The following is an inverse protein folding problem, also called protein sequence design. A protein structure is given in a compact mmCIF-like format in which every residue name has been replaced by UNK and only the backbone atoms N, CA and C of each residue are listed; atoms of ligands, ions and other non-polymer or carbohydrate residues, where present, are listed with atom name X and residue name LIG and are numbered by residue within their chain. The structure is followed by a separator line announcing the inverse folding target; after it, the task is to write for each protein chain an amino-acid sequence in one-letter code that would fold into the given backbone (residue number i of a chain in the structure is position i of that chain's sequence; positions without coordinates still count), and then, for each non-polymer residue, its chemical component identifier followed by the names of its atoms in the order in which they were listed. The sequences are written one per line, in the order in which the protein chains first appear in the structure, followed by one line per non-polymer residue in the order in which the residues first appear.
data_IF_872534171706
#
_entry.id   IF_872534171706
#
_cell.length_a   1.000
_cell.length_b   1.000
_cell.length_c   1.000
_cell.angle_alpha   90.00
_cell.angle_beta   90.00
_cell.angle_gamma   90.00
#
_symmetry.space_group_name_H-M   'P 1'
#
loop_
_entity.id
_entity.type
_entity.pdbx_description
1 polymer ?
#
# COMPACT_ATOMS: atom_id res chain seq x y z
N UNK A 1 0.94 13.89 5.32
CA UNK A 1 2.31 14.38 4.41
C UNK A 1 3.16 13.85 3.78
N UNK A 2 2.91 12.87 2.92
CA UNK A 2 3.90 11.61 2.97
C UNK A 2 4.49 12.04 1.79
N UNK A 3 6.27 11.72 2.53
CA UNK A 3 7.37 11.91 1.18
C UNK A 3 7.62 11.05 0.75
N UNK A 4 7.56 10.71 -0.78
CA UNK A 4 7.65 9.96 -1.31
C UNK A 4 9.04 10.70 -2.32
N UNK A 5 10.29 9.96 -1.98
CA UNK A 5 11.50 9.84 -2.17
C UNK A 5 11.33 9.88 -3.81
N UNK A 6 10.30 10.44 -4.75
CA UNK A 6 10.96 10.81 -6.49
C UNK A 6 11.50 12.36 -6.52
N UNK A 7 12.55 12.07 -7.55
CA UNK A 7 13.05 13.16 -7.64
C UNK A 7 12.14 13.82 -8.98
N UNK A 8 11.37 14.49 -8.75
CA UNK A 8 10.58 15.17 -9.54
C UNK A 8 9.63 16.25 -9.14
N UNK A 9 10.37 17.83 -9.70
CA UNK A 9 10.03 19.11 -9.31
C UNK A 9 8.30 19.38 -9.13
N UNK A 10 7.55 18.08 -8.78
CA UNK A 10 5.95 18.65 -9.06
C UNK A 10 5.11 17.66 -7.78
N UNK A 11 5.39 18.40 -6.50
CA UNK A 11 4.93 17.79 -5.64
C UNK A 11 3.58 18.35 -5.07
N UNK A 12 2.57 17.51 -6.06
CA UNK A 12 1.34 17.64 -6.67
C UNK A 12 0.87 16.69 -5.32
N UNK A 13 -0.32 17.17 -4.33
CA UNK A 13 -0.66 16.41 -3.56
C UNK A 13 -1.73 15.09 -4.21
N UNK A 14 -1.45 14.03 -4.54
CA UNK A 14 -2.04 12.88 -4.91
C UNK A 14 -2.53 11.67 -4.31
N UNK A 15 -3.89 11.80 -4.36
CA UNK A 15 -4.41 11.12 -4.07
C UNK A 15 -4.25 9.66 -4.02
N UNK A 16 -3.75 8.60 -3.23
CA UNK A 16 -3.26 7.90 -3.75
C UNK A 16 -4.39 6.49 -3.00
N UNK A 17 -5.04 5.19 -3.85
CA UNK A 17 -5.39 3.98 -2.25
C UNK A 17 -4.40 3.07 -2.34
N UNK A 18 -4.35 2.94 -0.84
CA UNK A 18 -3.85 1.70 -0.18
C UNK A 18 -4.37 0.64 -0.62
N UNK A 19 -3.30 -0.17 -1.55
CA UNK A 19 -3.90 -1.21 -2.43
C UNK A 19 -3.08 -2.29 -1.28
N UNK A 20 -2.09 -2.16 -1.05
CA UNK A 20 -1.03 -3.25 -0.09
C UNK A 20 -0.01 -3.32 0.72
N UNK A 21 0.01 -4.30 1.47
CA UNK A 21 1.17 -3.95 3.03
C UNK A 21 2.24 -5.21 3.14
N UNK A 22 2.83 -4.27 3.84
CA UNK A 22 3.93 -5.65 4.32
C UNK A 22 4.58 -5.48 5.91
N UNK A 23 4.99 -6.44 6.42
CA UNK A 23 5.18 -6.43 7.58
C UNK A 23 6.84 -5.83 7.80
N UNK A 24 7.19 -4.80 8.93
CA UNK A 24 8.65 -4.35 9.29
C UNK A 24 9.41 -5.32 9.70
N UNK A 25 10.35 -5.13 9.19
CA UNK A 25 11.34 -6.07 9.14
C UNK A 25 12.10 -6.07 10.60
N UNK A 26 11.61 -4.74 11.71
CA UNK A 26 12.17 -4.42 12.56
C UNK A 26 11.88 -5.11 13.44
N UNK A 27 12.97 -4.98 15.18
CA UNK A 27 12.55 -5.89 16.46
C UNK A 27 11.81 -4.41 17.31
N UNK A 28 11.82 -3.00 16.93
CA UNK A 28 11.09 -2.34 17.58
C UNK A 28 9.90 -2.40 17.95
N UNK A 29 8.75 -1.16 18.00
CA UNK A 29 7.53 -1.14 18.09
C UNK A 29 7.15 -0.59 16.96
N UNK A 30 7.89 -0.04 16.00
CA UNK A 30 7.61 0.39 14.82
C UNK A 30 7.85 -0.57 13.67
N UNK A 31 8.64 -1.85 13.96
CA UNK A 31 8.65 -2.67 12.87
C UNK A 31 7.72 -4.26 13.81
N UNK A 32 7.48 -3.88 14.95
CA UNK A 32 6.57 -5.67 15.23
C UNK A 32 4.90 -5.23 14.59
N UNK A 33 4.91 -4.82 13.53
CA UNK A 33 3.46 -4.92 12.25
C UNK A 33 3.36 -4.79 11.02
N UNK A 34 2.85 -4.27 10.50
CA UNK A 34 2.51 -3.61 9.16
C UNK A 34 3.16 -2.02 9.15
N UNK A 35 4.47 -1.89 8.94
CA UNK A 35 5.06 -0.71 8.19
C UNK A 35 5.17 0.03 7.08
N UNK A 36 4.71 -0.81 6.42
CA UNK A 36 5.29 0.01 4.50
C UNK A 36 3.98 -0.22 3.77
N UNK A 37 3.61 0.30 3.00
CA UNK A 37 2.17 0.76 2.12
C UNK A 37 2.31 0.58 0.86
N UNK A 38 1.73 -0.15 -0.01
CA UNK A 38 1.75 0.05 -1.55
C UNK A 38 0.36 0.81 -1.87
N UNK A 39 0.83 1.82 -2.35
CA UNK A 39 -0.35 2.88 -2.77
C UNK A 39 -0.38 2.79 -4.27
N UNK A 40 -1.75 2.74 -4.88
CA UNK A 40 -1.58 2.92 -6.69
C UNK A 40 -3.11 3.97 -7.08
N UNK A 41 -3.59 3.84 -8.14
CA UNK A 41 -4.37 4.74 -8.73
C UNK A 41 -5.45 3.41 -9.38
N UNK A 42 -6.37 3.94 -9.55
CA UNK A 42 -7.41 3.32 -10.43
C UNK A 42 -7.27 3.57 -11.75
N UNK A 43 -7.17 2.37 -12.89
CA UNK A 43 -7.15 2.63 -14.27
C UNK A 43 -8.30 3.42 -14.85
N UNK A 44 -8.37 4.56 -16.04
CA UNK A 44 -8.99 5.20 -16.29
C UNK A 44 -10.05 4.23 -17.24
N UNK A 45 -9.64 3.07 -17.60
CA UNK A 45 -10.20 2.69 -18.44
C UNK A 45 -10.98 1.71 -18.35
N UNK A 46 -10.49 1.05 -17.15
CA UNK A 46 -11.11 -0.10 -16.51
C UNK A 46 -11.25 -0.03 -15.33
N UNK A 47 -12.45 0.86 -14.40
CA UNK A 47 -12.79 0.75 -13.18
C UNK A 47 -12.48 -0.59 -12.12
N UNK A 48 -12.28 -1.27 -12.28
CA UNK A 48 -12.20 -2.62 -11.41
C UNK A 48 -10.29 -2.69 -11.42
N UNK A 49 -9.72 -2.11 -12.39
CA UNK A 49 -8.23 -2.65 -12.51
C UNK A 49 -7.78 -1.27 -11.53
N UNK A 50 -6.55 -1.55 -10.75
CA UNK A 50 -5.48 -0.97 -10.25
C UNK A 50 -4.47 -0.56 -10.25
N UNK A 51 -3.84 -0.12 -10.64
CA UNK A 51 -2.38 0.14 -10.68
C UNK A 51 -1.58 0.52 -9.60
N UNK A 52 -0.50 -0.34 -9.22
CA UNK A 52 0.29 -0.19 -8.21
C UNK A 52 1.16 0.97 -8.54
N UNK A 53 1.75 2.24 -7.96
CA UNK A 53 2.80 2.94 -8.10
C UNK A 53 4.07 3.52 -7.57
N UNK A 54 3.89 3.30 -6.05
CA UNK A 54 4.58 3.35 -5.23
C UNK A 54 4.65 2.51 -4.13
N UNK A 55 5.54 2.13 -3.52
CA UNK A 55 6.12 1.50 -2.07
C UNK A 55 6.21 3.09 -0.79
N UNK A 56 5.09 2.96 -0.04
CA UNK A 56 5.76 3.95 1.15
C UNK A 56 6.19 3.17 2.59
N UNK A 57 7.32 3.82 3.01
CA UNK A 57 7.67 3.04 4.16
C UNK A 57 8.19 3.74 5.06
N UNK A 58 8.39 5.32 4.59
CA UNK A 58 8.30 6.19 5.34
C UNK A 58 7.96 7.70 5.25
N UNK A 59 7.89 8.68 5.73
CA UNK A 59 6.63 9.78 6.11
C UNK A 59 5.68 10.07 6.54
N UNK A 60 5.53 9.08 7.42
CA UNK A 60 3.96 9.26 8.55
C UNK A 60 4.79 8.99 10.02
N UNK A 61 4.18 9.81 10.58
CA UNK A 61 4.21 9.97 12.26
C UNK A 61 4.21 8.54 12.65
N UNK A 62 4.76 8.38 13.80
CA UNK A 62 4.55 6.99 14.56
C UNK A 62 2.60 6.66 14.66
N UNK A 63 1.86 7.62 15.36
CA UNK A 63 0.77 8.26 15.55
C UNK A 63 -0.13 7.70 14.25
N UNK A 64 0.32 8.69 13.57
CA UNK A 64 -0.43 8.03 11.85
C UNK A 64 -0.48 6.87 11.53
N UNK A 65 1.13 6.10 11.50
CA UNK A 65 0.80 4.79 11.36
C UNK A 65 0.44 3.84 12.20
N UNK A 66 0.31 3.65 13.59
CA UNK A 66 -1.08 3.40 14.16
C UNK A 66 -2.38 3.42 13.82
N UNK A 67 -2.68 4.64 13.31
CA UNK A 67 -3.83 5.08 13.12
C UNK A 67 -4.53 4.45 11.72
N UNK A 68 -3.17 4.40 10.55
CA UNK A 68 -3.50 3.61 9.64
C UNK A 68 -3.57 1.99 9.52
N UNK A 69 -2.90 1.49 10.74
CA UNK A 69 -2.72 -0.32 12.11
C UNK A 69 -4.18 -0.08 11.80
N UNK A 70 -4.87 0.34 13.07
CA UNK A 70 -5.62 0.53 13.29
C UNK A 70 -7.06 0.31 12.19
N UNK A 71 -7.42 0.98 10.87
CA UNK A 71 -8.24 1.49 10.05
C UNK A 71 -7.78 0.14 9.31
N UNK A 72 -6.81 -0.14 9.07
CA UNK A 72 -6.59 -1.23 7.90
C UNK A 72 -6.70 -2.74 8.22
N UNK A 73 -6.50 -3.07 9.73
CA UNK A 73 -6.58 -4.26 10.53
C UNK A 73 -7.54 -5.48 10.37
N UNK A 74 -9.26 -4.84 10.10
CA UNK A 74 -10.42 -5.72 9.71
C UNK A 74 -10.61 -5.91 8.61
N UNK A 75 -9.65 -5.02 7.56
CA UNK A 75 -9.95 -5.64 6.18
C UNK A 75 -8.64 -6.01 5.15
N UNK A 76 -7.39 -6.28 5.73
CA UNK A 76 -6.67 -6.78 5.10
C UNK A 76 -6.87 -8.12 5.09
N UNK A 77 -6.21 -8.37 3.63
CA UNK A 77 -6.77 -9.86 3.23
C UNK A 77 -4.91 -10.50 3.41
N UNK A 78 -4.81 -11.88 3.63
CA UNK A 78 -3.05 -12.35 2.94
C UNK A 78 -3.02 -12.35 1.76
N UNK A 79 -1.73 -12.06 1.14
CA UNK A 79 -1.80 -11.92 -0.02
C UNK A 79 -1.26 -13.71 -0.33
N UNK A 80 -1.36 -14.48 -0.72
CA UNK A 80 -1.48 -15.38 -1.15
C UNK A 80 -0.52 -15.61 -2.57
N UNK A 81 0.91 -15.90 -3.16
CA UNK A 81 1.53 -15.97 -3.82
C UNK A 81 1.28 -17.12 -4.90
N UNK A 82 0.68 -17.01 -5.81
CA UNK A 82 0.19 -17.74 -7.27
C UNK A 82 -1.25 -17.82 -7.34
N UNK A 83 -1.86 -16.96 -6.44
CA UNK A 83 -3.43 -16.46 -6.67
C UNK A 83 -3.26 -14.63 -6.64
N UNK A 84 -2.84 -13.94 -7.39
CA UNK A 84 -3.07 -12.49 -6.88
C UNK A 84 -4.16 -11.98 -7.18
N UNK A 85 -4.67 -10.92 -6.38
CA UNK A 85 -6.01 -10.37 -6.62
C UNK A 85 -6.27 -10.63 -8.36
N UNK A 86 -7.86 -10.38 -9.07
CA UNK A 86 -7.68 -9.92 -10.69
C UNK A 86 -7.58 -8.48 -10.27
N UNK A 87 -7.91 -7.53 -9.87
CA UNK A 87 -8.27 -6.07 -9.56
C UNK A 87 -6.78 -5.38 -9.43
N UNK A 88 -5.80 -6.29 -9.23
CA UNK A 88 -4.63 -5.38 -9.14
C UNK A 88 -3.22 -5.96 -10.72
N UNK A 89 -4.61 -5.27 -11.43
CA UNK A 89 -3.57 -5.07 -12.89
C UNK A 89 -2.81 -6.49 -13.59
N UNK A 90 -2.77 -7.86 -12.79
CA UNK A 90 -1.96 -8.98 -12.94
C UNK A 90 -0.65 -8.42 -12.85
N UNK A 91 -0.62 -8.02 -11.31
CA UNK A 91 1.02 -7.13 -10.82
C UNK A 91 1.78 -8.28 -11.02
N UNK A 92 2.74 -8.08 -11.52
CA UNK A 92 4.19 -9.17 -11.66
C UNK A 92 5.01 -9.04 -11.04
N UNK A 93 4.56 -9.23 -9.33
CA UNK A 93 5.38 -8.69 -8.16
C UNK A 93 6.82 -9.99 -8.72
N UNK A 94 8.08 -9.26 -8.27
CA UNK A 94 9.39 -10.25 -8.76
C UNK A 94 9.19 -11.01 -6.92
N UNK A 95 9.82 -11.93 -6.99
CA UNK A 95 9.18 -13.13 -6.00
C UNK A 95 9.79 -12.40 -4.40
N UNK A 96 10.75 -11.71 -4.83
CA UNK A 96 11.18 -10.42 -3.34
C UNK A 96 10.19 -10.07 -3.20
N UNK A 97 9.64 -8.82 -3.72
CA UNK A 97 8.89 -7.74 -3.92
C UNK A 97 7.23 -8.27 -3.32
N UNK A 98 6.96 -9.13 -2.93
CA UNK A 98 5.37 -9.94 -2.81
C UNK A 98 4.86 -8.90 -1.44
N UNK A 99 3.63 -8.54 -1.36
CA UNK A 99 3.25 -7.95 -0.27
C UNK A 99 2.77 -8.65 0.98
N UNK A 100 3.15 -8.66 2.11
CA UNK A 100 2.48 -9.85 3.15
C UNK A 100 0.45 -9.95 3.07
N UNK A 101 0.23 -8.67 2.54
CA UNK A 101 -1.26 -8.42 2.97
C UNK A 101 -1.80 -7.77 1.51
N UNK A 102 -3.10 -7.93 1.00
CA UNK A 102 -3.71 -6.87 -0.04
C UNK A 102 -4.96 -5.92 0.95
N UNK A 103 -5.72 -5.12 0.09
CA UNK A 103 -6.44 -4.61 1.01
C UNK A 103 -7.43 -4.45 -0.29
N UNK A 104 -9.05 -5.00 -0.89
CA UNK A 104 -9.63 -4.77 -1.24
C UNK A 104 -10.09 -3.18 -1.74
N UNK A 105 -10.26 -2.87 -2.76
CA UNK A 105 -10.80 -1.54 -3.29
C UNK A 105 -11.45 -0.72 -2.83
N UNK A 106 -12.81 -1.69 -2.76
CA UNK A 106 -14.17 -1.13 -2.04
C UNK A 106 -14.19 -0.81 -0.54
N UNK A 107 -12.80 -1.35 -0.20
CA UNK A 107 -12.46 -1.04 1.21
C UNK A 107 -11.70 -0.48 1.88
N UNK A 108 -10.31 0.01 0.41
CA UNK A 108 -9.28 0.40 0.59
C UNK A 108 -9.44 2.07 1.27
N UNK A 109 -8.30 2.97 1.35
CA UNK A 109 -8.11 4.21 2.30
C UNK A 109 -7.70 4.72 1.27
N UNK A 110 -7.84 5.85 1.01
CA UNK A 110 -7.22 6.88 0.23
C UNK A 110 -5.84 7.62 1.27
N UNK A 111 -5.16 8.00 0.60
CA UNK A 111 -3.66 8.85 1.46
C UNK A 111 -3.49 10.17 0.75
N UNK A 112 -3.21 10.56 1.34
CA UNK A 112 -2.73 12.01 0.38
C UNK A 112 -1.04 12.50 1.26
#
# INVERSE_FOLDING_TARGET
LFTILEYGDSMQDLDLLVLGAYHGEGKGLRGRGISTFVCGVKDDKNPNVYHTVCKVGTGYSFEELLNLRNLIKNIIVPFQKGNPPPHLANWKVSKKDVPNFYIPPEKSIVVQ
#
